data_IF_134391843363
#
_entry.id   IF_134391843363
#
_cell.length_a   1.000
_cell.length_b   1.000
_cell.length_c   1.000
_cell.angle_alpha   90.00
_cell.angle_beta   90.00
_cell.angle_gamma   90.00
#
_symmetry.space_group_name_H-M   'P 1'
#
loop_
_entity.id
_entity.type
_entity.pdbx_description
1 polymer ?
#
# COMPACT_ATOMS: atom_id res chain seq x y z
N UNK A 1 11.04 52.47 3.78
CA UNK A 1 11.27 51.13 4.39
C UNK A 1 9.88 50.19 4.33
N UNK A 2 10.32 48.98 3.34
CA UNK A 2 9.33 48.12 2.55
C UNK A 2 9.87 46.91 3.32
N UNK A 3 8.96 46.78 4.35
CA UNK A 3 9.13 45.23 5.04
C UNK A 3 8.81 44.15 4.10
N UNK A 4 9.33 43.01 3.55
CA UNK A 4 8.80 42.39 2.58
C UNK A 4 8.35 41.14 3.57
N UNK A 5 6.82 40.78 3.26
CA UNK A 5 6.45 39.63 4.28
C UNK A 5 7.41 38.68 3.65
N UNK A 6 7.58 37.98 4.50
CA UNK A 6 8.26 36.60 4.59
C UNK A 6 7.08 35.55 4.60
N UNK A 7 6.43 35.71 3.69
CA UNK A 7 5.11 34.25 4.02
C UNK A 7 6.08 32.56 3.45
N UNK A 8 6.29 31.93 4.24
CA UNK A 8 6.90 30.73 4.32
C UNK A 8 7.23 30.62 2.76
N UNK A 9 7.89 30.06 2.34
CA UNK A 9 8.01 29.25 0.75
C UNK A 9 6.91 28.19 0.90
N UNK A 10 5.79 28.04 -0.05
CA UNK A 10 4.69 27.24 -0.13
C UNK A 10 6.14 25.85 -0.64
N UNK A 11 6.11 24.65 0.33
CA UNK A 11 6.62 23.39 0.35
C UNK A 11 7.15 23.01 -1.05
N UNK A 12 8.14 22.78 -1.40
CA UNK A 12 8.18 22.20 -2.91
C UNK A 12 7.77 21.47 -3.60
N UNK A 13 7.27 21.21 -4.12
CA UNK A 13 5.95 20.47 -4.83
C UNK A 13 7.32 19.03 -5.91
N UNK A 14 7.86 19.38 -5.77
CA UNK A 14 9.05 18.08 -6.54
C UNK A 14 9.79 17.38 -5.48
N UNK A 15 9.81 16.15 -5.24
CA UNK A 15 10.03 14.93 -4.55
C UNK A 15 11.78 15.31 -4.58
N UNK A 16 12.47 15.20 -3.68
CA UNK A 16 13.74 15.24 -3.56
C UNK A 16 14.49 14.24 -3.78
N UNK A 17 15.27 13.82 -4.36
CA UNK A 17 15.77 12.66 -5.09
C UNK A 17 16.62 12.05 -4.03
N UNK A 18 16.33 11.37 -2.96
CA UNK A 18 17.00 10.62 -1.86
C UNK A 18 18.12 9.23 -2.36
N UNK A 19 19.28 9.37 -2.43
CA UNK A 19 20.09 7.63 -2.79
C UNK A 19 19.74 6.80 -1.36
N UNK A 20 18.60 6.29 -2.07
CA UNK A 20 18.39 4.84 -0.94
C UNK A 20 19.26 3.33 -1.35
N UNK A 21 20.14 3.30 -0.56
CA UNK A 21 20.86 1.87 -0.88
C UNK A 21 20.03 0.50 0.26
N UNK A 22 20.21 -0.62 -0.66
CA UNK A 22 20.09 -1.57 0.32
C UNK A 22 20.97 -2.50 1.07
N UNK A 23 21.12 -2.16 2.25
CA UNK A 23 21.96 -2.56 3.19
C UNK A 23 23.62 -3.14 3.26
N UNK A 24 24.14 -2.10 1.88
CA UNK A 24 25.28 -2.02 1.82
C UNK A 24 25.55 -3.57 0.50
N UNK A 25 23.96 -3.79 -0.23
CA UNK A 25 24.34 -5.02 -0.94
C UNK A 25 24.11 -4.39 -2.05
N UNK A 26 23.75 -3.53 -2.47
CA UNK A 26 23.45 -3.06 -3.68
C UNK A 26 23.35 -1.41 -3.66
N UNK A 27 24.08 -0.92 -5.20
CA UNK A 27 24.79 0.36 -5.09
C UNK A 27 23.66 1.19 -5.14
N UNK A 28 24.06 2.42 -4.40
CA UNK A 28 22.88 3.82 -4.03
C UNK A 28 21.87 3.92 -5.26
N UNK A 29 20.68 4.12 -5.49
CA UNK A 29 20.14 4.45 -6.88
C UNK A 29 19.04 5.57 -5.69
N UNK A 30 19.07 6.66 -6.85
CA UNK A 30 18.03 7.74 -6.64
C UNK A 30 16.49 7.17 -6.89
N UNK A 31 16.11 7.83 -5.21
CA UNK A 31 14.81 6.68 -5.12
C UNK A 31 14.08 8.54 -5.55
N UNK A 32 12.17 8.38 -5.42
CA UNK A 32 11.70 9.79 -5.36
C UNK A 32 10.48 9.76 -4.10
N UNK A 33 11.34 8.91 -3.27
CA UNK A 33 10.12 8.79 -1.94
C UNK A 33 10.18 9.88 -1.07
N UNK A 34 9.48 10.51 -0.49
CA UNK A 34 9.83 11.87 0.33
C UNK A 34 10.02 11.27 1.99
N UNK A 35 11.49 11.28 2.32
CA UNK A 35 11.21 11.40 3.70
C UNK A 35 11.42 12.61 4.06
N UNK A 36 11.26 13.80 3.54
CA UNK A 36 11.15 15.08 3.82
C UNK A 36 9.82 15.59 4.48
N UNK A 37 8.91 14.87 4.07
CA UNK A 37 7.39 15.39 4.41
C UNK A 37 7.21 14.27 5.82
N UNK A 38 7.99 13.55 6.41
CA UNK A 38 7.39 12.63 7.70
C UNK A 38 7.66 13.63 8.80
N UNK A 39 6.35 13.23 9.38
CA UNK A 39 5.47 13.66 10.36
C UNK A 39 6.77 14.18 11.72
N UNK A 40 6.90 15.20 12.36
CA UNK A 40 7.64 16.01 13.21
C UNK A 40 8.12 14.49 14.65
N UNK A 41 9.13 14.59 14.21
CA UNK A 41 9.41 13.56 15.64
C UNK A 41 10.26 11.97 15.25
N UNK A 42 9.97 11.65 13.91
CA UNK A 42 10.59 10.41 13.50
C UNK A 42 12.22 10.39 13.43
N UNK A 43 12.93 9.22 13.55
CA UNK A 43 14.31 9.37 13.82
C UNK A 43 14.92 8.81 12.57
N UNK A 44 16.31 8.57 12.65
CA UNK A 44 17.15 8.16 11.23
C UNK A 44 16.51 6.38 11.62
N UNK A 45 16.34 6.08 12.48
CA UNK A 45 16.08 4.49 12.70
C UNK A 45 14.73 4.57 11.99
N UNK A 46 13.65 5.15 12.01
CA UNK A 46 12.85 5.10 11.00
C UNK A 46 12.75 4.97 9.62
N UNK A 47 13.94 6.13 9.19
CA UNK A 47 14.13 6.46 7.82
C UNK A 47 15.44 5.26 7.71
N UNK A 48 15.57 4.69 7.80
CA UNK A 48 16.52 3.60 7.59
C UNK A 48 15.80 2.47 7.32
N UNK A 49 14.45 1.89 7.58
CA UNK A 49 13.15 1.21 7.66
C UNK A 49 12.77 1.55 6.60
N UNK A 50 12.36 2.81 6.49
CA UNK A 50 11.51 2.84 5.13
C UNK A 50 12.56 2.83 3.53
N UNK A 51 13.52 3.55 3.83
CA UNK A 51 14.68 3.25 3.01
C UNK A 51 15.05 1.84 2.37
N UNK A 52 14.93 1.41 3.15
CA UNK A 52 15.08 -0.30 3.14
C UNK A 52 13.78 -1.17 2.46
N UNK A 53 12.47 -0.72 3.07
CA UNK A 53 11.35 -1.10 2.48
C UNK A 53 11.06 -0.72 0.82
N UNK A 54 11.48 0.34 0.90
CA UNK A 54 11.40 1.45 -0.53
C UNK A 54 12.45 0.99 -1.97
N UNK A 55 13.08 0.51 -1.30
CA UNK A 55 14.33 -0.09 -2.08
C UNK A 55 14.13 -1.40 -2.32
N UNK A 56 13.83 -2.52 -1.56
CA UNK A 56 13.42 -3.52 -1.83
C UNK A 56 12.01 -4.14 -2.54
N UNK A 57 11.03 -3.35 -2.54
CA UNK A 57 9.88 -2.98 -3.47
C UNK A 57 10.19 -2.49 -4.88
N UNK A 58 11.08 -1.68 -4.79
CA UNK A 58 11.64 -1.16 -6.05
C UNK A 58 12.35 -2.20 -6.82
N UNK A 59 13.28 -3.24 -6.01
CA UNK A 59 14.09 -4.03 -6.98
C UNK A 59 13.00 -5.21 -6.97
N UNK A 60 12.20 -5.43 -6.18
CA UNK A 60 10.86 -6.96 -6.15
C UNK A 60 9.77 -6.12 -7.84
N UNK A 61 9.27 -4.88 -7.81
CA UNK A 61 8.45 -4.52 -8.86
C UNK A 61 10.03 -4.57 -10.35
N UNK A 62 10.95 -4.45 -9.84
CA UNK A 62 12.11 -4.04 -11.47
C UNK A 62 12.30 -6.10 -11.89
N UNK A 63 13.07 -7.03 -10.76
CA UNK A 63 14.04 -7.59 -11.20
C UNK A 63 13.04 -8.62 -11.83
N UNK A 64 13.32 -9.09 -13.24
CA UNK A 64 12.85 -9.84 -14.47
C UNK A 64 13.58 -11.26 -13.82
N UNK A 65 12.43 -12.14 -12.70
CA UNK A 65 12.18 -13.24 -12.44
C UNK A 65 13.47 -13.64 -11.07
N UNK A 66 14.57 -13.31 -11.44
CA UNK A 66 16.14 -14.06 -10.79
C UNK A 66 16.79 -12.79 -9.53
N UNK A 67 16.10 -11.45 -9.72
CA UNK A 67 17.34 -10.86 -9.48
C UNK A 67 17.04 -10.00 -7.81
N UNK A 68 15.64 -10.49 -7.59
CA UNK A 68 15.67 -10.53 -5.80
C UNK A 68 15.62 -11.78 -5.27
N UNK A 69 16.55 -12.14 -5.05
CA UNK A 69 17.23 -13.70 -4.22
C UNK A 69 16.26 -13.92 -2.66
N UNK A 70 16.10 -14.93 -2.39
CA UNK A 70 15.20 -15.10 -1.31
C UNK A 70 16.08 -14.69 0.06
N UNK A 71 17.78 -14.76 0.01
CA UNK A 71 18.60 -13.96 0.90
C UNK A 71 18.05 -12.34 0.84
N UNK A 72 18.17 -11.41 0.02
CA UNK A 72 18.08 -10.37 0.01
C UNK A 72 16.68 -9.62 0.44
N UNK A 73 15.65 -10.54 0.66
CA UNK A 73 14.66 -10.41 1.00
C UNK A 73 14.44 -10.84 2.86
N UNK A 74 14.91 -12.03 3.25
CA UNK A 74 15.16 -12.19 3.97
C UNK A 74 16.17 -11.32 5.09
N UNK A 75 17.37 -11.07 4.75
CA UNK A 75 18.15 -9.84 5.57
C UNK A 75 17.58 -8.65 5.16
N UNK A 76 16.54 -8.15 4.58
CA UNK A 76 15.44 -6.69 4.62
C UNK A 76 14.77 -6.91 5.99
N UNK A 77 14.23 -8.23 6.07
CA UNK A 77 13.34 -8.43 7.08
C UNK A 77 13.82 -8.82 8.38
N UNK A 78 15.11 -8.72 8.18
CA UNK A 78 15.66 -9.42 9.36
C UNK A 78 16.20 -8.29 9.99
N UNK A 79 16.77 -7.18 9.24
CA UNK A 79 16.83 -5.58 9.57
C UNK A 79 16.07 -4.97 10.12
N UNK A 80 14.82 -4.95 9.20
CA UNK A 80 13.78 -4.42 9.92
C UNK A 80 13.39 -4.66 10.94
N UNK A 81 13.21 -6.04 10.98
CA UNK A 81 12.59 -7.04 12.68
C UNK A 81 13.85 -5.73 13.41
N UNK A 82 15.04 -5.91 13.48
CA UNK A 82 15.92 -5.20 14.24
C UNK A 82 15.83 -3.91 14.70
N UNK A 83 15.42 -3.12 13.03
CA UNK A 83 15.09 -1.66 13.64
C UNK A 83 13.39 -1.69 14.60
N UNK A 84 12.84 -2.56 14.29
CA UNK A 84 11.65 -2.31 15.02
C UNK A 84 11.44 -2.48 16.47
N UNK A 85 12.73 -3.55 17.18
CA UNK A 85 13.28 -4.03 18.40
C UNK A 85 14.06 -2.99 18.59
N UNK A 86 14.60 -1.89 18.08
CA UNK A 86 15.02 -0.51 18.85
C UNK A 86 14.50 0.24 19.15
N UNK A 87 13.46 0.31 17.98
CA UNK A 87 12.22 1.85 18.23
C UNK A 87 11.35 0.93 19.67
N UNK A 88 10.72 -0.10 19.71
CA UNK A 88 10.30 -0.41 20.66
C UNK A 88 10.91 -0.68 22.09
N UNK A 89 12.52 -1.50 22.50
CA UNK A 89 13.24 -0.52 23.32
C UNK A 89 13.36 0.55 23.59
N UNK A 90 13.85 1.81 22.34
CA UNK A 90 13.88 3.07 23.09
C UNK A 90 12.59 3.77 23.32
N UNK A 91 10.96 3.02 23.52
CA UNK A 91 9.77 2.97 24.00
C UNK A 91 9.60 4.73 22.94
N UNK A 92 9.93 4.78 21.83
CA UNK A 92 9.74 5.61 20.44
C UNK A 92 8.54 4.67 19.43
N UNK A 93 7.23 5.40 20.27
CA UNK A 93 6.18 4.96 19.50
C UNK A 93 5.95 5.45 17.86
N UNK A 94 6.57 6.48 17.71
CA UNK A 94 6.36 7.14 16.40
C UNK A 94 7.01 6.22 15.27
N UNK A 95 8.50 5.68 15.69
CA UNK A 95 9.68 5.27 14.97
C UNK A 95 8.88 3.73 14.63
N UNK A 96 8.44 3.25 15.48
CA UNK A 96 7.59 1.88 16.18
C UNK A 96 6.44 2.07 14.83
N UNK A 97 5.25 2.53 14.87
CA UNK A 97 4.24 2.38 14.03
C UNK A 97 4.39 2.49 12.93
N UNK A 98 5.58 3.64 12.39
CA UNK A 98 6.12 3.79 11.06
C UNK A 98 6.98 2.30 10.81
N UNK A 99 7.47 1.97 11.22
CA UNK A 99 8.44 0.24 10.93
C UNK A 99 7.12 -0.67 10.70
N UNK A 100 6.85 -0.57 11.85
CA UNK A 100 5.35 -1.63 11.90
C UNK A 100 4.20 -1.11 10.35
N UNK A 101 4.29 -0.09 9.83
CA UNK A 101 3.53 0.43 8.42
C UNK A 101 4.50 -0.24 7.46
N UNK A 102 5.87 0.12 7.33
CA UNK A 102 6.55 -0.17 6.16
C UNK A 102 6.60 -1.56 6.13
N UNK A 103 6.94 -2.28 7.18
CA UNK A 103 6.56 -3.92 7.16
C UNK A 103 5.88 -4.98 6.68
N UNK A 104 4.41 -4.35 7.36
CA UNK A 104 3.65 -4.78 6.79
C UNK A 104 2.90 -4.06 4.99
N UNK A 105 3.48 -3.10 4.46
CA UNK A 105 3.12 -2.95 3.20
C UNK A 105 4.33 -3.58 2.57
N UNK A 106 5.63 -4.18 3.11
CA UNK A 106 6.27 -4.55 1.87
C UNK A 106 6.07 -5.90 1.70
N UNK A 107 5.38 -6.53 3.33
CA UNK A 107 5.11 -7.82 3.34
C UNK A 107 3.76 -8.01 2.57
N UNK A 108 3.09 -7.55 2.31
CA UNK A 108 1.90 -7.75 1.49
C UNK A 108 1.78 -7.35 0.03
N UNK A 109 2.82 -5.92 -0.44
CA UNK A 109 3.08 -6.16 -1.46
C UNK A 109 4.04 -6.87 -2.54
N UNK A 110 4.69 -7.98 -1.76
CA UNK A 110 5.55 -8.56 -2.63
C UNK A 110 4.75 -10.23 -1.81
N UNK A 111 4.11 -10.31 -1.17
CA UNK A 111 3.06 -11.24 -1.18
C UNK A 111 3.89 -12.52 -0.07
N UNK A 112 4.87 -12.19 0.91
CA UNK A 112 5.91 -12.29 2.12
C UNK A 112 5.30 -13.46 3.06
N UNK A 113 4.40 -12.68 3.39
CA UNK A 113 3.42 -12.49 4.61
C UNK A 113 1.93 -12.14 5.49
N UNK A 114 0.69 -12.42 5.50
CA UNK A 114 0.25 -11.45 6.52
C UNK A 114 0.50 -10.53 7.03
N UNK A 115 -0.22 -9.53 7.60
CA UNK A 115 0.55 -8.56 8.61
C UNK A 115 0.79 -9.36 10.26
N UNK A 116 1.75 -8.84 10.74
CA UNK A 116 2.32 -9.25 12.26
C UNK A 116 1.33 -8.92 12.93
N UNK A 117 1.60 -9.84 14.02
CA UNK A 117 0.61 -9.86 15.44
C UNK A 117 1.02 -8.22 15.97
N UNK A 118 2.49 -7.77 15.88
CA UNK A 118 2.90 -6.73 16.34
C UNK A 118 1.84 -5.42 15.97
N UNK A 119 1.20 -5.56 14.09
CA UNK A 119 0.85 -4.69 14.00
C UNK A 119 -0.70 -4.48 14.55
N UNK A 120 -0.66 -5.82 14.73
CA UNK A 120 -2.45 -6.34 15.05
C UNK A 120 -2.70 -5.76 16.45
N UNK A 121 -1.52 -6.14 16.91
CA UNK A 121 -1.57 -5.20 18.94
C UNK A 121 -1.88 -3.77 18.52
N UNK A 122 -1.26 -3.19 17.79
CA UNK A 122 -0.69 -1.56 17.90
C UNK A 122 -2.24 -1.07 17.30
N UNK A 123 -2.77 -1.49 16.21
CA UNK A 123 -4.02 -1.26 15.56
C UNK A 123 -5.14 -1.34 16.43
N UNK A 124 -5.16 -2.55 17.26
CA UNK A 124 -6.29 -2.85 18.26
C UNK A 124 -5.99 -1.48 19.56
N UNK A 125 -4.71 -1.02 19.87
CA UNK A 125 -4.62 -0.38 21.22
C UNK A 125 -5.10 1.20 20.62
N UNK A 126 -4.99 1.16 19.19
CA UNK A 126 -5.62 2.28 18.53
C UNK A 126 -6.96 2.84 18.58
N UNK A 127 -7.47 1.67 17.82
CA UNK A 127 -9.13 1.12 18.06
C UNK A 127 -9.49 -0.19 18.82
N UNK A 128 -9.14 0.00 20.06
CA UNK A 128 -10.12 -1.01 20.91
C UNK A 128 -11.33 -2.01 20.03
N UNK A 129 -12.24 -1.32 19.63
CA UNK A 129 -13.57 -1.75 18.97
C UNK A 129 -13.20 -2.55 17.99
N UNK A 130 -11.97 -2.57 17.03
CA UNK A 130 -11.77 -3.91 16.14
C UNK A 130 -12.01 -5.13 16.35
N UNK A 131 -13.10 -5.83 15.40
CA UNK A 131 -13.65 -7.03 15.89
C UNK A 131 -13.49 -7.74 16.89
N UNK A 132 -14.54 -5.97 17.53
CA UNK A 132 -14.92 -6.80 19.18
C UNK A 132 -16.65 -7.04 18.83
N UNK A 133 -16.64 -8.37 19.65
CA UNK A 133 -18.25 -8.91 19.86
C UNK A 133 -18.79 -8.21 20.62
N UNK A 134 -19.25 -6.82 20.30
CA UNK A 134 -20.25 -5.58 21.08
C UNK A 134 -19.47 -5.28 22.32
N UNK A 135 -20.06 -4.34 22.61
CA UNK A 135 -19.95 -3.20 23.74
C UNK A 135 -19.44 -4.02 24.94
N UNK A 136 -17.95 -4.52 24.90
CA UNK A 136 -17.80 -5.40 26.26
C UNK A 136 -16.33 -5.07 25.98
N UNK A 137 -15.97 -4.18 27.69
CA UNK A 137 -14.23 -3.74 27.75
C UNK A 137 -13.58 -2.78 26.74
N UNK A 138 -14.11 -2.00 26.85
CA UNK A 138 -13.36 -0.59 26.24
C UNK A 138 -12.46 -0.13 26.61
N UNK A 139 -11.44 -1.04 27.61
CA UNK A 139 -10.15 -0.46 28.07
C UNK A 139 -8.67 -1.13 26.94
N UNK A 140 -8.26 0.76 26.31
CA UNK A 140 -6.74 0.23 25.42
C UNK A 140 -5.91 -0.41 26.20
N UNK A 141 -5.76 -1.97 26.28
CA UNK A 141 -4.52 -2.26 26.97
C UNK A 141 -3.31 -1.81 26.54
N UNK A 142 -2.27 -1.30 27.64
CA UNK A 142 -1.01 -0.76 27.05
C UNK A 142 -0.32 -2.07 26.71
N UNK A 143 0.39 -1.01 24.70
CA UNK A 143 1.50 -2.00 24.57
C UNK A 143 2.65 -2.11 25.15
N UNK A 144 3.12 -2.70 26.31
CA UNK A 144 4.11 -2.47 26.74
C UNK A 144 5.28 -2.67 25.79
N UNK A 145 6.17 -1.37 25.69
CA UNK A 145 6.49 -0.48 26.87
C UNK A 145 5.37 0.51 27.08
N UNK A 146 5.01 0.93 25.65
CA UNK A 146 3.68 1.97 25.31
C UNK A 146 2.91 2.39 26.56
N UNK A 147 2.29 3.54 27.13
CA UNK A 147 1.28 3.92 27.54
C UNK A 147 0.03 4.38 26.52
N UNK A 148 -0.89 4.46 26.87
CA UNK A 148 -2.27 5.28 26.51
C UNK A 148 -2.03 6.20 25.97
N UNK A 149 -1.33 7.38 26.73
CA UNK A 149 -1.40 8.62 26.04
C UNK A 149 -0.07 8.66 24.94
N UNK A 150 0.53 7.84 24.30
CA UNK A 150 1.75 7.50 23.58
C UNK A 150 1.02 7.58 22.29
N UNK A 151 -0.29 7.01 22.25
CA UNK A 151 -1.18 7.22 21.19
C UNK A 151 -1.59 8.72 20.63
N UNK A 152 -1.81 9.61 21.48
CA UNK A 152 -1.90 11.16 20.77
C UNK A 152 -0.50 11.10 20.21
N UNK A 153 0.74 10.74 20.18
CA UNK A 153 1.75 11.10 19.03
C UNK A 153 1.65 10.53 18.06
N UNK A 154 0.41 9.25 17.81
CA UNK A 154 -0.24 8.84 16.41
C UNK A 154 -0.74 9.65 15.63
N UNK A 155 -0.56 10.30 14.11
CA UNK A 155 -1.58 10.84 13.42
C UNK A 155 -2.64 10.31 13.36
N UNK A 156 -3.83 11.10 12.82
CA UNK A 156 -4.89 10.59 12.93
C UNK A 156 -5.22 9.74 11.68
N UNK A 157 -4.04 9.76 10.65
CA UNK A 157 -4.26 9.24 8.77
C UNK A 157 -3.45 8.04 9.16
N UNK A 158 -2.21 8.36 10.10
CA UNK A 158 -1.90 6.95 10.53
C UNK A 158 -3.07 6.11 11.01
N UNK A 159 -3.90 6.53 12.12
CA UNK A 159 -4.54 5.64 12.62
C UNK A 159 -5.78 5.08 11.97
N UNK A 160 -6.03 5.80 10.70
CA UNK A 160 -6.96 5.46 9.48
C UNK A 160 -5.99 4.23 8.75
N UNK A 161 -5.16 4.42 8.71
CA UNK A 161 -4.53 3.27 8.00
C UNK A 161 -3.69 2.59 9.03
N UNK A 162 -3.56 2.24 10.00
CA UNK A 162 -3.68 1.23 10.82
C UNK A 162 -4.87 0.09 10.98
N UNK A 163 -5.59 0.91 10.48
CA UNK A 163 -7.35 0.01 10.62
C UNK A 163 -7.47 -0.40 9.30
N UNK A 164 -7.36 0.19 8.43
CA UNK A 164 -7.16 -1.03 6.90
C UNK A 164 -6.12 -1.92 6.98
N UNK A 165 -4.96 -1.66 7.22
CA UNK A 165 -3.70 -2.60 7.30
C UNK A 165 -4.14 -4.06 8.52
N UNK A 166 -4.82 -3.31 9.70
CA UNK A 166 -5.88 -4.59 10.23
C UNK A 166 -6.02 -5.32 9.73
N UNK A 167 -7.34 -5.05 8.76
CA UNK A 167 -8.40 -5.78 7.53
C UNK A 167 -8.06 -6.20 6.72
N UNK A 168 -6.24 -5.91 6.40
CA UNK A 168 -5.84 -6.66 5.27
C UNK A 168 -5.42 -8.11 5.44
N UNK A 169 -5.11 -8.47 6.79
CA UNK A 169 -5.27 -9.72 7.30
C UNK A 169 -7.09 -10.83 7.10
N UNK A 170 -6.38 -11.80 6.60
CA UNK A 170 -7.81 -12.80 6.11
C UNK A 170 -8.55 -12.78 7.47
N UNK A 171 -7.87 -13.45 8.34
CA UNK A 171 -8.74 -13.87 9.21
C UNK A 171 -9.62 -12.48 10.02
N UNK A 172 -9.24 -11.43 9.89
CA UNK A 172 -9.84 -10.30 10.42
C UNK A 172 -11.01 -9.96 9.52
N UNK A 173 -10.78 -10.18 8.41
CA UNK A 173 -12.22 -9.88 7.08
C UNK A 173 -12.79 -11.02 7.06
N UNK A 174 -12.49 -12.26 7.50
CA UNK A 174 -13.64 -13.04 7.98
C UNK A 174 -13.96 -13.39 8.81
N UNK A 175 -13.40 -12.69 10.31
CA UNK A 175 -14.20 -12.51 11.35
C UNK A 175 -15.60 -11.17 11.77
N UNK A 176 -15.17 -10.38 10.70
CA UNK A 176 -16.41 -9.37 10.54
C UNK A 176 -15.90 -8.45 9.32
N UNK A 177 -16.71 -8.88 8.17
CA UNK A 177 -16.58 -8.35 6.66
C UNK A 177 -17.13 -6.95 6.80
N UNK A 178 -18.42 -7.31 7.32
CA UNK A 178 -19.77 -5.44 7.24
C UNK A 178 -18.51 -4.57 7.89
N UNK A 179 -18.21 -4.71 8.81
CA UNK A 179 -16.57 -3.88 9.78
C UNK A 179 -15.81 -3.56 8.87
N UNK A 180 -15.20 -4.36 8.61
CA UNK A 180 -14.24 -4.50 7.05
C UNK A 180 -14.57 -3.30 6.43
N UNK A 181 -16.05 -3.36 5.60
CA UNK A 181 -16.53 -2.72 4.60
C UNK A 181 -16.45 -1.48 5.04
N UNK A 182 -17.41 -1.17 6.45
CA UNK A 182 -18.04 -0.14 7.07
C UNK A 182 -16.48 0.82 6.74
N UNK A 183 -15.39 0.35 7.58
CA UNK A 183 -14.33 0.98 7.42
C UNK A 183 -13.98 1.45 6.02
N UNK A 184 -13.39 0.48 5.42
CA UNK A 184 -13.44 0.83 3.40
C UNK A 184 -13.96 2.05 3.21
N UNK A 185 -15.24 1.81 3.38
CA UNK A 185 -16.04 3.14 2.53
C UNK A 185 -16.04 4.71 3.38
N UNK A 186 -15.75 4.20 4.88
CA UNK A 186 -15.58 5.46 5.51
C UNK A 186 -14.06 6.52 5.33
N UNK A 187 -13.27 5.01 4.82
CA UNK A 187 -12.05 5.91 4.81
C UNK A 187 -11.79 6.25 2.98
N UNK A 188 -12.57 5.56 1.98
CA UNK A 188 -12.52 5.69 1.10
C UNK A 188 -13.36 7.20 0.83
N UNK A 189 -14.26 7.68 1.68
CA UNK A 189 -15.32 9.02 1.37
C UNK A 189 -14.34 9.69 2.18
N UNK A 190 -13.46 9.62 3.23
CA UNK A 190 -13.06 10.45 3.88
C UNK A 190 -11.46 10.60 3.28
N UNK A 191 -10.72 10.44 2.43
CA UNK A 191 -9.36 10.32 1.37
C UNK A 191 -9.70 10.24 -0.31
N UNK A 192 -10.33 9.44 -0.48
CA UNK A 192 -10.92 9.07 -1.85
C UNK A 192 -11.99 9.77 -2.21
N UNK A 193 -12.77 10.50 -2.18
CA UNK A 193 -13.61 11.08 -3.55
C UNK A 193 -12.97 11.69 -4.84
N UNK A 194 -13.10 11.02 -6.12
CA UNK A 194 -12.62 11.62 -6.86
C UNK A 194 -12.67 13.27 -7.20
N UNK A 195 -13.63 13.70 -6.80
CA UNK A 195 -13.67 14.92 -6.91
C UNK A 195 -12.90 16.14 -6.18
N UNK A 196 -13.08 15.45 -4.89
CA UNK A 196 -11.83 16.37 -4.06
C UNK A 196 -10.47 16.16 -4.37
N UNK A 197 -10.12 15.48 -5.06
CA UNK A 197 -8.43 14.58 -5.64
C UNK A 197 -8.09 15.23 -6.68
N UNK A 198 -9.23 15.88 -7.89
CA UNK A 198 -9.04 16.20 -8.77
C UNK A 198 -8.92 18.04 -8.46
N UNK A 199 -8.65 18.44 -7.46
CA UNK A 199 -9.41 19.73 -6.92
C UNK A 199 -8.13 19.94 -6.33
N UNK A 200 -7.50 18.67 -5.32
CA UNK A 200 -6.31 18.99 -4.35
C UNK A 200 -5.04 19.70 -5.14
N UNK A 201 -4.43 20.54 -4.21
CA UNK A 201 -3.60 21.29 -4.63
C UNK A 201 -2.00 20.58 -3.84
N UNK A 202 -2.42 20.18 -2.40
CA UNK A 202 -1.27 19.57 -1.71
C UNK A 202 -0.67 18.42 -2.39
N UNK A 203 0.30 17.77 -1.94
CA UNK A 203 1.07 16.34 -2.76
C UNK A 203 0.56 15.93 -1.55
N UNK A 204 0.63 14.16 -1.49
CA UNK A 204 0.33 13.60 -0.74
C UNK A 204 1.41 13.45 0.40
N UNK A 205 1.10 13.17 1.50
CA UNK A 205 1.63 12.56 2.34
C UNK A 205 2.03 10.96 2.05
N UNK A 206 3.65 10.36 2.59
CA UNK A 206 3.90 9.05 2.47
C UNK A 206 2.73 7.90 2.79
N UNK A 207 1.90 8.55 4.07
CA UNK A 207 0.62 7.60 4.69
C UNK A 207 -0.46 7.97 3.62
N UNK A 208 -0.54 8.91 3.50
CA UNK A 208 -1.68 9.39 2.19
C UNK A 208 -1.87 8.07 0.79
N UNK A 209 -0.22 7.90 0.57
CA UNK A 209 0.08 6.81 -0.72
C UNK A 209 -0.32 5.25 -0.24
N UNK A 210 0.13 5.17 1.18
CA UNK A 210 -0.62 3.88 1.77
C UNK A 210 -1.70 3.50 2.15
N UNK A 211 -2.74 4.96 2.17
CA UNK A 211 -4.30 4.57 2.18
C UNK A 211 -4.73 4.03 1.20
N UNK A 212 -4.23 4.62 -0.53
CA UNK A 212 -5.04 4.91 -1.35
C UNK A 212 -4.42 3.28 -1.70
N UNK A 213 -3.06 2.88 -1.51
CA UNK A 213 -2.86 1.76 -1.64
C UNK A 213 -4.09 0.35 -1.34
N UNK A 214 -3.97 0.78 0.45
CA UNK A 214 -4.34 -0.51 0.95
C UNK A 214 -6.34 -0.24 0.86
N UNK A 215 -7.23 0.67 0.70
CA UNK A 215 -8.13 0.82 -0.02
C UNK A 215 -8.02 -0.27 -1.01
N UNK A 216 -7.51 -0.27 -2.12
CA UNK A 216 -7.29 -1.05 -3.27
C UNK A 216 -6.97 -2.19 -2.78
N UNK A 217 -6.30 -2.46 -2.18
CA UNK A 217 -5.71 -4.23 -1.60
C UNK A 217 -6.79 -4.79 -0.98
N UNK A 218 -7.70 -3.76 -0.08
CA UNK A 218 -9.06 -4.31 0.93
C UNK A 218 -9.67 -4.48 -0.01
N UNK A 219 -10.34 -3.62 -1.18
CA UNK A 219 -11.37 -3.80 -1.25
C UNK A 219 -11.84 -4.85 -2.15
N UNK A 220 -10.22 -5.11 -3.21
CA UNK A 220 -10.13 -5.99 -4.14
C UNK A 220 -9.80 -7.28 -3.31
N UNK A 221 -9.80 -7.12 -2.45
CA UNK A 221 -9.28 -8.61 -1.20
C UNK A 221 -10.88 -9.39 -0.91
N UNK A 222 -11.69 -7.86 -0.27
CA UNK A 222 -12.72 -8.55 0.06
C UNK A 222 -14.14 -8.91 -0.94
N UNK A 223 -13.65 -8.41 -2.11
CA UNK A 223 -14.87 -9.09 -3.42
C UNK A 223 -14.55 -10.18 -3.61
N UNK A 224 -13.12 -11.06 -3.43
CA UNK A 224 -12.91 -12.33 -3.84
C UNK A 224 -13.05 -13.27 -3.22
N UNK A 225 -12.55 -12.65 -1.55
CA UNK A 225 -12.83 -13.79 -0.47
C UNK A 225 -14.04 -13.94 0.74
N UNK A 226 -15.07 -12.87 0.07
CA UNK A 226 -16.52 -12.94 0.76
C UNK A 226 -17.66 -12.85 -0.09
N UNK A 227 -17.75 -13.98 -0.31
CA UNK A 227 -19.50 -13.95 -0.77
C UNK A 227 -20.31 -13.15 -0.28
N UNK A 228 -20.64 -12.34 -1.99
CA UNK A 228 -22.08 -11.03 -1.78
C UNK A 228 -23.31 -11.44 -0.88
N UNK A 229 -23.87 -12.20 -1.08
CA UNK A 229 -24.69 -13.03 -0.26
C UNK A 229 -24.95 -13.20 1.20
N UNK A 230 -23.54 -13.52 1.83
CA UNK A 230 -22.78 -13.16 3.40
C UNK A 230 -23.05 -11.91 3.95
N UNK A 231 -22.76 -10.97 3.14
CA UNK A 231 -23.18 -9.90 3.46
C UNK A 231 -24.22 -8.75 3.76
N UNK A 232 -23.98 -8.14 4.48
CA UNK A 232 -25.35 -7.26 4.47
C UNK A 232 -25.82 -6.53 2.96
N UNK A 233 -26.70 -6.06 3.39
CA UNK A 233 -27.64 -5.01 1.80
C UNK A 233 -26.76 -4.28 1.63
N UNK A 234 -26.33 -2.95 2.85
CA UNK A 234 -25.34 -1.93 2.84
C UNK A 234 -23.73 -2.24 2.60
N UNK A 235 -23.60 -2.61 3.04
CA UNK A 235 -22.17 -3.27 2.81
C UNK A 235 -21.58 -3.69 1.44
N UNK A 236 -22.72 -4.88 1.16
CA UNK A 236 -22.93 -5.70 -0.30
C UNK A 236 -22.92 -3.95 -1.42
N UNK A 237 -23.74 -3.09 -1.16
CA UNK A 237 -23.78 -1.65 -1.96
C UNK A 237 -22.50 -0.82 -1.99
N UNK A 238 -22.14 -0.56 -0.55
CA UNK A 238 -20.58 0.05 -0.71
C UNK A 238 -19.60 -0.58 -1.19
N UNK A 239 -19.57 -2.03 -1.43
CA UNK A 239 -18.53 -2.81 -1.50
C UNK A 239 -18.33 -2.39 -3.20
N UNK A 240 -20.06 -2.58 -3.67
CA UNK A 240 -19.83 -2.00 -5.33
C UNK A 240 -19.86 -1.14 -5.68
N UNK A 241 -20.41 -0.20 -5.15
CA UNK A 241 -19.86 1.66 -5.29
C UNK A 241 -18.22 1.75 -5.46
N UNK A 242 -17.18 1.09 -4.35
CA UNK A 242 -16.43 1.50 -4.17
C UNK A 242 -15.37 0.61 -5.24
N UNK A 243 -16.12 -0.66 -5.31
CA UNK A 243 -14.87 -1.54 -7.04
C UNK A 243 -15.24 -0.26 -8.11
N UNK A 244 -16.54 0.12 -8.21
CA UNK A 244 -16.73 1.26 -9.33
C UNK A 244 -16.36 1.93 -9.45
N UNK A 245 -15.35 2.34 -8.92
CA UNK A 245 -14.40 4.11 -8.71
C UNK A 245 -12.62 3.68 -8.64
N UNK A 246 -12.48 2.46 -7.78
CA UNK A 246 -11.18 1.86 -7.63
C UNK A 246 -10.35 2.53 -9.12
N UNK A 247 -10.90 1.81 -10.38
CA UNK A 247 -9.70 2.63 -11.42
C UNK A 247 -9.29 3.62 -11.11
N UNK A 248 -10.59 4.56 -11.64
CA UNK A 248 -10.64 6.26 -11.50
C UNK A 248 -9.69 6.66 -10.28
N UNK A 249 -9.80 6.16 -9.17
CA UNK A 249 -9.03 7.01 -8.21
C UNK A 249 -7.58 6.50 -8.49
N UNK A 250 -7.41 5.63 -8.79
CA UNK A 250 -6.07 5.28 -8.91
C UNK A 250 -5.22 5.78 -10.03
N UNK A 251 -6.06 6.01 -11.07
CA UNK A 251 -5.20 6.63 -12.24
C UNK A 251 -5.12 8.34 -12.14
N UNK A 252 -6.65 8.74 -10.65
CA UNK A 252 -6.20 10.16 -10.42
C UNK A 252 -4.55 10.11 -9.08
N UNK A 253 -5.18 9.35 -8.59
CA UNK A 253 -3.90 9.33 -7.56
C UNK A 253 -2.75 9.25 -8.15
N UNK A 254 -2.32 8.21 -9.09
CA UNK A 254 -1.23 8.33 -10.43
C UNK A 254 -0.34 9.60 -11.06
N UNK A 255 -2.04 10.27 -11.69
CA UNK A 255 -1.44 11.56 -12.29
C UNK A 255 -0.80 12.44 -11.56
N UNK A 256 -1.75 12.94 -10.15
CA UNK A 256 -0.69 13.56 -8.94
C UNK A 256 0.34 13.13 -8.74
N UNK A 257 0.92 12.22 -8.86
CA UNK A 257 2.08 11.35 -7.59
C UNK A 257 2.94 11.89 -9.21
N UNK A 258 2.37 11.69 -10.20
CA UNK A 258 3.69 12.09 -11.82
C UNK A 258 3.83 13.50 -11.66
N UNK A 259 3.10 14.26 -11.76
CA UNK A 259 2.82 15.87 -11.72
C UNK A 259 3.72 16.40 -10.22
N UNK A 260 3.76 15.44 -9.31
CA UNK A 260 5.08 15.92 -8.16
C UNK A 260 6.35 15.44 -8.33
N UNK A 261 6.56 14.55 -9.60
CA UNK A 261 7.76 13.69 -9.64
C UNK A 261 7.67 12.61 -8.62
N UNK A 262 6.89 11.89 -8.44
CA UNK A 262 7.11 10.55 -7.21
C UNK A 262 6.68 9.36 -8.17
N UNK A 263 8.07 9.30 -8.72
CA UNK A 263 7.68 8.03 -10.13
C UNK A 263 7.50 7.02 -9.14
N UNK A 264 8.73 6.87 -7.71
CA UNK A 264 8.13 5.42 -7.38
C UNK A 264 7.01 4.79 -6.91
N UNK A 265 6.34 6.12 -6.46
CA UNK A 265 4.85 5.36 -5.59
C UNK A 265 3.94 5.41 -6.78
N UNK A 266 4.13 6.62 -7.89
CA UNK A 266 3.47 5.92 -8.97
C UNK A 266 3.42 4.59 -9.66
N UNK A 267 4.14 4.27 -9.94
CA UNK A 267 4.79 2.72 -9.89
C UNK A 267 4.27 1.63 -9.08
N UNK A 268 4.43 2.24 -7.67
CA UNK A 268 3.68 1.20 -6.25
C UNK A 268 2.07 1.15 -6.43
N UNK A 269 1.65 2.45 -6.80
CA UNK A 269 0.39 2.45 -7.26
C UNK A 269 -0.02 1.45 -8.62
N UNK A 270 0.34 1.49 -9.45
CA UNK A 270 0.42 0.94 -10.58
C UNK A 270 -0.25 -0.45 -10.58
N UNK A 271 0.32 -1.05 -9.31
CA UNK A 271 0.40 -2.34 -8.98
C UNK A 271 -0.90 -3.27 -9.60
N UNK A 272 -1.89 -2.46 -9.11
CA UNK A 272 -3.08 -2.94 -9.13
C UNK A 272 -3.38 -2.98 -10.58
N UNK A 273 -3.05 -1.82 -11.68
CA UNK A 273 -3.69 -1.60 -12.41
C UNK A 273 -3.93 -2.95 -13.88
N UNK A 274 -3.11 -3.80 -13.83
CA UNK A 274 -4.02 -5.18 -14.44
C UNK A 274 -5.03 -5.60 -13.84
N UNK A 275 -4.98 -5.87 -12.53
CA UNK A 275 -6.20 -6.60 -11.60
C UNK A 275 -7.54 -5.40 -12.08
N UNK A 276 -7.26 -4.60 -11.85
CA UNK A 276 -8.70 -3.47 -11.65
C UNK A 276 -8.88 -2.94 -12.98
N UNK A 277 -8.14 -3.70 -14.12
CA UNK A 277 -8.92 -3.27 -16.03
C UNK A 277 -9.12 -4.75 -16.57
N UNK A 278 -9.21 -6.10 -15.58
CA UNK A 278 -9.29 -7.12 -16.07
C UNK A 278 -10.85 -7.50 -16.74
N UNK A 279 -11.85 -6.27 -16.05
CA UNK A 279 -13.17 -6.73 -16.42
C UNK A 279 -13.28 -5.13 -17.12
N UNK A 280 -13.08 -4.61 -17.27
CA UNK A 280 -13.28 -2.98 -17.68
C UNK A 280 -12.98 -2.90 -18.88
N UNK A 281 -14.90 -3.06 -19.14
CA UNK A 281 -15.33 -2.60 -20.71
C UNK A 281 -14.70 -1.26 -21.40
N UNK A 282 -14.95 -0.31 -20.69
CA UNK A 282 -15.28 0.88 -20.61
C UNK A 282 -13.64 2.01 -21.22
N UNK A 283 -13.49 2.30 -22.43
CA UNK A 283 -12.40 2.53 -23.21
C UNK A 283 -11.50 3.98 -22.08
N UNK A 284 -12.13 4.61 -21.33
CA UNK A 284 -11.55 5.95 -20.92
C UNK A 284 -10.29 5.64 -19.91
N UNK A 285 -10.12 4.49 -19.48
CA UNK A 285 -8.82 4.37 -18.88
C UNK A 285 -7.63 4.02 -19.57
N UNK A 286 -7.73 3.57 -20.74
CA UNK A 286 -6.68 3.61 -21.81
C UNK A 286 -6.27 4.50 -22.20
N UNK A 287 -6.68 5.60 -22.27
CA UNK A 287 -6.29 6.60 -22.55
C UNK A 287 -5.38 7.36 -21.26
N UNK A 288 -5.91 7.49 -20.26
CA UNK A 288 -5.28 7.44 -19.12
C UNK A 288 -4.01 6.82 -18.82
N UNK A 289 -4.14 5.54 -18.39
CA UNK A 289 -3.18 4.62 -18.61
C UNK A 289 -1.88 4.95 -19.74
N UNK A 290 -2.44 5.28 -21.01
CA UNK A 290 -1.32 5.45 -22.17
C UNK A 290 -0.79 6.86 -21.76
N UNK A 291 -1.19 8.33 -21.31
CA UNK A 291 -1.03 8.85 -20.88
C UNK A 291 0.34 8.86 -19.42
N UNK A 292 -0.04 8.38 -19.22
CA UNK A 292 0.55 7.55 -17.21
C UNK A 292 2.47 7.25 -18.01
N UNK A 293 1.82 6.34 -18.92
CA UNK A 293 2.94 5.45 -19.54
C UNK A 293 3.90 6.78 -20.41
N UNK A 294 3.53 7.56 -21.03
CA UNK A 294 3.93 8.52 -21.50
C UNK A 294 4.77 9.06 -20.70
N UNK A 295 4.32 9.95 -19.85
CA UNK A 295 4.75 10.69 -18.74
C UNK A 295 6.00 10.09 -17.51
N UNK A 296 5.61 8.70 -17.10
CA UNK A 296 6.57 7.72 -17.01
C UNK A 296 8.43 7.60 -17.80
N UNK A 297 7.69 7.54 -18.77
CA UNK A 297 9.00 7.57 -20.15
C UNK A 297 9.57 8.86 -20.21
N UNK A 298 8.60 10.36 -20.23
CA UNK A 298 9.14 11.40 -20.52
C UNK A 298 9.99 12.08 -20.07
N UNK A 299 9.73 12.11 -18.94
CA UNK A 299 11.01 12.34 -17.51
C UNK A 299 12.09 11.45 -17.80
N UNK A 300 13.16 12.20 -18.28
CA UNK A 300 14.78 11.81 -18.12
C UNK A 300 15.61 12.50 -17.57
N UNK A 301 15.38 11.87 -16.05
CA UNK A 301 16.58 11.54 -15.19
C UNK A 301 17.37 10.81 -15.68
N UNK A 302 18.34 10.89 -16.20
CA UNK A 302 19.68 10.34 -16.83
C UNK A 302 19.85 9.30 -16.35
N UNK A 303 19.28 9.05 -15.27
CA UNK A 303 19.50 7.48 -14.45
C UNK A 303 18.38 7.11 -13.64
N UNK A 304 16.98 6.96 -13.99
CA UNK A 304 15.96 6.29 -13.91
C UNK A 304 15.63 5.68 -14.43
N UNK A 305 16.22 4.92 -15.37
CA UNK A 305 15.37 4.22 -16.69
C UNK A 305 14.41 2.96 -16.38
N UNK A 306 14.66 2.49 -14.66
CA UNK A 306 13.78 1.56 -14.40
C UNK A 306 12.01 2.19 -14.59
N UNK A 307 11.34 3.15 -14.14
CA UNK A 307 10.37 3.67 -14.37
C UNK A 307 10.18 3.51 -16.15
N UNK A 308 10.93 4.09 -16.90
CA UNK A 308 11.01 3.77 -18.07
C UNK A 308 10.22 2.28 -18.76
N UNK A 309 10.97 1.39 -17.89
CA UNK A 309 11.01 -0.30 -17.94
C UNK A 309 9.58 -0.63 -17.78
N UNK A 310 9.28 -0.40 -16.36
CA UNK A 310 7.84 -0.27 -15.77
C UNK A 310 6.68 0.03 -16.81
N UNK A 311 6.86 1.16 -17.16
CA UNK A 311 5.69 2.16 -18.20
C UNK A 311 5.93 0.92 -19.55
N UNK A 312 6.85 0.85 -20.24
CA UNK A 312 7.25 -0.21 -21.15
C UNK A 312 6.78 -1.89 -21.17
N UNK A 313 7.13 -2.33 -20.01
CA UNK A 313 6.58 -3.90 -20.15
C UNK A 313 5.29 -3.93 -19.35
N UNK A 314 4.90 -2.95 -17.92
CA UNK A 314 3.62 -3.27 -17.28
C UNK A 314 2.08 -2.19 -17.64
N UNK A 315 3.20 -1.10 -18.29
CA UNK A 315 1.64 -0.29 -18.30
C UNK A 315 1.15 -0.36 -19.90
N UNK A 316 2.09 -0.82 -20.55
CA UNK A 316 1.92 -0.54 -22.20
C UNK A 316 1.38 -1.70 -22.48
N UNK A 317 2.08 -3.07 -22.09
CA UNK A 317 1.02 -4.03 -22.53
C UNK A 317 -0.21 -5.00 -22.39
N UNK A 318 -0.43 -3.80 -20.72
CA UNK A 318 -1.74 -4.00 -20.09
C UNK A 318 -2.86 -3.33 -21.22
N UNK A 319 -2.34 -1.79 -21.54
CA UNK A 319 -3.34 -1.50 -22.51
C UNK A 319 -3.43 -1.51 -23.77
N UNK A 320 -2.51 -2.58 -24.26
CA UNK A 320 -2.40 -3.21 -25.80
C UNK A 320 -2.95 -4.21 -25.66
N UNK A 321 -3.90 -4.73 -24.81
CA UNK A 321 -4.13 -5.94 -24.60
C UNK A 321 -3.33 -7.28 -24.89
N UNK A 322 -1.84 -7.48 -25.06
CA UNK A 322 -1.52 -8.27 -25.52
C UNK A 322 -0.62 -9.49 -24.46
N UNK A 323 -2.04 -10.28 -23.99
CA UNK A 323 -2.31 -11.30 -23.89
C UNK A 323 -1.37 -12.18 -24.21
N UNK A 324 0.24 -12.56 -24.38
CA UNK A 324 1.14 -14.00 -24.77
C UNK A 324 0.06 -14.86 -23.82
N UNK A 325 -0.68 -15.59 -24.30
CA UNK A 325 -0.79 -17.17 -23.83
C UNK A 325 -0.09 -17.49 -24.61
N UNK A 326 0.80 -18.30 -23.91
CA UNK A 326 2.02 -19.64 -24.54
C UNK A 326 3.27 -18.50 -24.61
N UNK A 327 4.16 -19.39 -23.29
CA UNK A 327 5.47 -18.75 -22.76
C UNK A 327 5.45 -18.20 -22.14
N UNK A 328 6.51 -18.02 -21.36
CA UNK A 328 7.91 -17.86 -21.04
C UNK A 328 7.93 -16.27 -20.20
N UNK A 329 7.34 -15.70 -19.71
CA UNK A 329 7.52 -14.82 -18.47
C UNK A 329 6.62 -14.76 -17.58
N UNK A 330 7.49 -15.50 -16.71
CA UNK A 330 6.74 -15.32 -15.01
C UNK A 330 6.86 -14.06 -14.45
N UNK A 331 6.34 -12.85 -15.45
CA UNK A 331 6.87 -11.05 -14.73
C UNK A 331 5.09 -11.02 -14.36
N UNK A 332 5.53 -11.16 -13.01
CA UNK A 332 4.81 -9.59 -11.97
C UNK A 332 3.35 -10.19 -12.06
N UNK A 333 2.74 -10.51 -13.11
CA UNK A 333 1.24 -10.69 -13.57
C UNK A 333 0.84 -12.09 -13.47
N UNK A 334 1.32 -13.30 -13.96
CA UNK A 334 1.52 -14.55 -13.75
C UNK A 334 1.94 -15.26 -12.45
N UNK A 335 2.68 -14.44 -11.66
CA UNK A 335 2.59 -15.02 -10.17
C UNK A 335 1.27 -14.39 -9.11
N UNK A 336 0.60 -14.42 -9.48
CA UNK A 336 -0.84 -14.57 -9.28
C UNK A 336 -1.07 -14.36 -7.59
N UNK A 337 -1.00 -13.40 -7.00
CA UNK A 337 -1.71 -13.57 -5.71
C UNK A 337 -1.22 -12.26 -4.49
N UNK A 338 -1.84 -11.00 -5.25
CA UNK A 338 -2.48 -10.11 -4.60
C UNK A 338 -3.84 -9.86 -3.29
N UNK A 339 -3.60 -11.12 -2.69
CA UNK A 339 -4.19 -12.23 -1.94
C UNK A 339 -4.65 -13.57 -2.42
N UNK A 340 -4.32 -14.49 -0.91
CA UNK A 340 -4.85 -16.02 -0.82
C UNK A 340 -4.54 -16.93 -1.68
N UNK A 341 -4.14 -17.49 -1.84
CA UNK A 341 -4.26 -18.87 -2.53
C UNK A 341 -5.42 -19.33 -2.78
N UNK A 342 -6.14 -19.48 -3.77
CA UNK A 342 -7.36 -20.34 -4.53
C UNK A 342 -7.37 -21.89 -4.46
N UNK A 343 -6.48 -22.08 -2.69
CA UNK A 343 -6.37 -23.74 -2.59
C UNK A 343 -7.10 -23.93 -1.06
N UNK A 344 -8.13 -23.99 -0.97
CA UNK A 344 -9.05 -24.39 0.00
C UNK A 344 -10.75 -24.61 -0.75
N UNK A 345 -10.62 -24.81 -1.71
CA UNK A 345 -12.59 -24.44 -2.19
C UNK A 345 -12.58 -25.92 -2.89
N UNK A 346 -11.87 -26.79 -2.76
CA UNK A 346 -12.50 -28.69 -3.07
C UNK A 346 -13.16 -28.51 -1.76
N UNK A 347 -14.64 -28.21 -1.75
CA UNK A 347 -15.76 -28.90 -1.41
C UNK A 347 -15.17 -30.61 -2.05
N UNK A 348 -15.05 -31.72 -1.01
CA UNK A 348 -15.09 -32.94 -1.38
C UNK A 348 -16.71 -33.33 -0.87
N UNK A 349 -17.80 -33.59 -1.52
CA UNK A 349 -18.74 -33.65 -1.83
C UNK A 349 -18.80 -35.08 -1.65
N UNK A 350 -18.94 -36.55 -0.96
CA UNK A 350 -19.14 -37.91 -0.52
C UNK A 350 -18.05 -38.47 -0.17
N UNK A 351 -18.15 -39.22 0.89
CA UNK A 351 -17.14 -40.00 1.94
C UNK A 351 -18.05 -40.96 1.59
N UNK A 352 -19.29 -41.90 0.86
CA UNK A 352 -19.86 -42.84 -0.06
C UNK A 352 -19.93 -43.00 -1.00
N UNK A 353 -18.51 -43.52 -2.03
CA UNK A 353 -18.52 -44.52 -2.72
C UNK A 353 -17.66 -45.39 -2.84
N UNK A 354 -17.82 -46.49 -2.02
CA UNK A 354 -17.46 -47.67 -1.89
C UNK A 354 -17.77 -48.68 -0.80
N UNK A 355 -19.20 -48.96 -1.84
CA UNK A 355 -19.72 -50.19 -1.61
C UNK A 355 -20.63 -50.64 -3.16
#
# INVERSE_FOLDING_TARGET
MGGGSSSPQPPQRVAQREKVSLAGVLEPVLSTTRTMDLPQAITETAREGMRLCAGLRRHYLFSTGNDVDDTMTATTLEMLTGLIAKAKEACNIRDYVTLLIEDTVLRLSMDLSPPTKALRDVARFINPFLNSEGPQSSTATAIEPFRATDAALITDTEKDLLVLLYYCHENNIKGSPDEAIGHLCKLAGKYGDVKDLDVRKEPFTETEVYLFWALVFLTTNISTTVPLPSLTPDSRTGLTAELGLQLSRLLTVTEMLLSDARLDQACFCLMFLRRLTAEEKRGWWKSRAKKIAKELTRRRPVRQRWHEEFAARTVKDVVKGQLIAEGGSEGWASRGSLSFSREDLTFDPDPMKGL
#
